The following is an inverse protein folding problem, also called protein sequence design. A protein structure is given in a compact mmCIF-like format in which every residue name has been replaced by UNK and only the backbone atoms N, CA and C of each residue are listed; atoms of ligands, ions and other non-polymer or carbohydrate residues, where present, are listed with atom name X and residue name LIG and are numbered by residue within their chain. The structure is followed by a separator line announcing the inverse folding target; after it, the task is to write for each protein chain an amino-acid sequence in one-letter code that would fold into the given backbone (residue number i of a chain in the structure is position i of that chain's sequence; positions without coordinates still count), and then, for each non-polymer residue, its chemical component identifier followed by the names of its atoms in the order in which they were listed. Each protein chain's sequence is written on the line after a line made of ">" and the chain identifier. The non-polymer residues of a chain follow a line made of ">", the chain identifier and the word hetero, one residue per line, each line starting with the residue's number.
data_IF_662641654288
#
_entry.id   IF_662641654288
#
_cell.length_a   1.000
_cell.length_b   1.000
_cell.length_c   1.000
_cell.angle_alpha   90.00
_cell.angle_beta   90.00
_cell.angle_gamma   90.00
#
_symmetry.space_group_name_H-M   'P 1'
#
loop_
_entity.id
_entity.type
_entity.pdbx_description
1 polymer ?
#
# COMPACT_ATOMS: atom_id res chain seq x y z
N UNK A 1 -7.96 24.80 10.69
CA UNK A 1 -6.14 24.84 10.71
C UNK A 1 -5.73 25.96 10.23
N UNK A 2 -5.15 26.90 11.42
CA UNK A 2 -4.86 28.47 10.49
C UNK A 2 -3.59 28.62 10.79
N UNK A 3 -2.76 27.88 10.37
CA UNK A 3 -1.01 28.09 10.49
C UNK A 3 -0.73 28.47 8.76
N UNK A 4 -0.55 28.93 8.55
CA UNK A 4 -0.04 30.04 7.13
C UNK A 4 1.31 29.04 6.46
N UNK A 5 2.09 28.28 7.16
CA UNK A 5 3.06 27.36 6.78
C UNK A 5 3.37 25.87 7.56
N UNK A 6 3.30 24.97 6.92
CA UNK A 6 3.35 23.69 7.41
C UNK A 6 4.44 22.89 6.86
N UNK A 7 5.15 22.23 7.88
CA UNK A 7 6.67 21.64 7.12
C UNK A 7 5.94 19.80 7.43
N UNK A 8 6.45 19.13 6.68
CA UNK A 8 6.50 17.62 6.72
C UNK A 8 6.91 16.97 6.63
N UNK A 9 7.65 15.54 6.77
CA UNK A 9 8.09 14.81 5.88
C UNK A 9 7.68 13.54 5.43
N UNK A 10 8.08 13.34 4.09
CA UNK A 10 7.50 11.94 3.73
C UNK A 10 8.80 11.13 3.28
N UNK A 11 8.72 9.94 4.19
CA UNK A 11 9.12 8.48 4.39
C UNK A 11 8.91 7.96 2.88
N UNK A 12 10.25 7.86 2.35
CA UNK A 12 10.50 6.75 1.33
C UNK A 12 11.37 5.51 1.42
N UNK A 13 11.43 4.47 0.45
CA UNK A 13 12.60 3.78 0.21
C UNK A 13 13.60 3.76 -0.89
N UNK A 14 14.97 4.09 -0.49
CA UNK A 14 15.85 4.67 -1.26
C UNK A 14 16.31 3.90 -2.45
N UNK A 15 15.15 2.87 -3.22
CA UNK A 15 15.02 2.67 -4.51
C UNK A 15 14.59 3.90 -5.31
N UNK A 16 14.98 3.21 -6.21
CA UNK A 16 15.24 4.77 -7.94
C UNK A 16 13.14 4.79 -8.04
N UNK A 17 12.41 3.73 -7.63
CA UNK A 17 10.98 3.88 -8.50
C UNK A 17 10.69 4.77 -6.68
N UNK A 18 11.48 4.36 -5.58
CA UNK A 18 10.38 4.66 -4.60
C UNK A 18 10.70 6.56 -4.29
N UNK A 19 11.55 6.75 -5.00
CA UNK A 19 12.08 7.93 -4.94
C UNK A 19 11.89 8.57 -6.14
N UNK A 20 11.27 8.53 -7.48
CA UNK A 20 10.74 8.95 -8.01
C UNK A 20 9.03 9.66 -7.98
N UNK A 21 8.71 8.14 -7.25
CA UNK A 21 7.22 8.61 -6.41
C UNK A 21 7.41 9.85 -5.42
N UNK A 22 8.07 9.70 -4.63
CA UNK A 22 8.44 10.82 -3.59
C UNK A 22 8.47 12.36 -4.03
N UNK A 23 9.18 12.69 -5.22
CA UNK A 23 9.56 13.47 -5.52
C UNK A 23 8.16 14.55 -6.32
N UNK A 24 7.30 13.30 -7.02
CA UNK A 24 6.25 13.29 -7.98
C UNK A 24 5.06 13.91 -6.93
N UNK A 25 5.06 13.18 -5.75
CA UNK A 25 3.66 13.63 -4.51
C UNK A 25 4.83 14.70 -4.09
N UNK A 26 5.60 15.07 -3.22
CA UNK A 26 6.23 16.31 -3.35
C UNK A 26 6.09 17.75 -4.13
N UNK A 27 6.40 17.19 -5.54
CA UNK A 27 6.19 18.74 -6.74
C UNK A 27 4.42 18.76 -6.37
N UNK A 28 3.55 17.59 -6.33
CA UNK A 28 2.21 17.95 -6.09
C UNK A 28 1.55 18.21 -5.05
N UNK A 29 1.82 18.29 -4.50
CA UNK A 29 1.44 18.45 -2.98
C UNK A 29 1.83 20.09 -2.74
N UNK A 30 2.92 20.24 -2.68
CA UNK A 30 3.44 21.88 -2.64
C UNK A 30 2.86 22.69 -4.25
N UNK A 31 2.35 21.89 -5.20
CA UNK A 31 2.16 23.25 -5.95
C UNK A 31 0.66 23.33 -5.82
N UNK A 32 0.43 22.46 -5.18
CA UNK A 32 -1.42 22.38 -5.23
C UNK A 32 -1.97 23.05 -3.42
N UNK A 33 -1.18 22.80 -2.69
CA UNK A 33 -1.01 23.31 -1.18
C UNK A 33 -0.29 24.61 -0.54
N UNK A 34 -0.85 26.09 -1.57
CA UNK A 34 0.23 26.89 -0.62
C UNK A 34 0.62 26.93 0.69
N UNK A 35 2.05 27.23 1.08
CA UNK A 35 1.80 27.22 2.44
C UNK A 35 2.62 25.30 2.83
N UNK A 36 2.48 24.47 2.63
CA UNK A 36 3.30 23.50 2.59
C UNK A 36 4.67 23.35 2.18
N UNK A 37 5.39 22.82 3.01
CA UNK A 37 6.54 22.54 2.49
C UNK A 37 6.85 20.71 2.82
N UNK A 38 7.07 20.01 2.07
CA UNK A 38 7.19 18.90 1.93
C UNK A 38 9.04 18.21 1.58
N UNK A 39 9.38 17.46 2.72
CA UNK A 39 10.62 17.03 2.27
C UNK A 39 10.55 15.61 2.58
N UNK A 40 11.45 15.34 1.50
CA UNK A 40 11.63 13.44 1.15
C UNK A 40 12.78 12.76 1.71
N UNK A 41 12.55 11.88 2.99
CA UNK A 41 13.54 11.11 3.30
C UNK A 41 13.61 9.67 3.00
N UNK A 42 14.36 9.80 1.96
CA UNK A 42 14.78 8.28 1.24
C UNK A 42 15.98 7.30 2.06
N UNK A 43 15.96 6.50 2.47
CA UNK A 43 16.25 5.08 3.51
C UNK A 43 16.47 4.22 3.42
N UNK A 44 17.35 2.81 3.27
CA UNK A 44 17.22 1.62 2.90
C UNK A 44 16.04 1.22 3.55
N UNK A 45 14.91 -0.08 2.87
CA UNK A 45 14.02 -0.59 2.93
C UNK A 45 13.68 -1.06 4.22
N UNK A 46 14.86 -1.55 5.25
CA UNK A 46 15.16 -2.27 6.32
C UNK A 46 15.04 -1.28 7.21
N UNK A 47 15.51 -0.37 7.00
CA UNK A 47 15.20 1.58 8.29
C UNK A 47 13.94 1.86 7.88
N UNK A 48 13.82 1.76 6.37
CA UNK A 48 12.04 2.45 6.39
C UNK A 48 11.21 1.76 7.34
N UNK A 49 10.89 0.25 7.07
CA UNK A 49 10.55 -0.10 7.92
C UNK A 49 10.28 -0.63 9.03
N UNK A 50 11.45 0.13 9.90
CA UNK A 50 11.56 0.03 11.09
C UNK A 50 11.20 1.37 11.75
N UNK A 51 11.69 2.76 11.04
CA UNK A 51 10.77 3.69 10.89
C UNK A 51 9.18 3.92 11.45
N UNK A 52 8.84 3.19 10.11
CA UNK A 52 7.25 3.06 10.02
C UNK A 52 6.48 2.25 11.76
N UNK A 53 7.20 0.95 11.75
CA UNK A 53 7.07 0.40 12.90
C UNK A 53 6.84 1.26 13.97
N UNK A 54 7.90 2.24 14.31
CA UNK A 54 7.88 3.16 15.89
C UNK A 54 7.66 4.00 15.48
N UNK A 55 6.50 4.58 14.34
CA UNK A 55 5.80 6.19 14.19
C UNK A 55 6.92 6.86 13.99
N UNK A 56 8.27 6.98 13.56
CA UNK A 56 9.12 8.08 13.18
C UNK A 56 9.21 8.64 11.63
N UNK A 57 7.65 8.77 11.55
CA UNK A 57 7.56 9.56 10.07
C UNK A 57 6.13 10.51 10.42
N UNK A 58 5.94 11.53 9.51
CA UNK A 58 4.59 12.53 9.03
C UNK A 58 3.73 11.30 8.12
N UNK A 59 4.27 11.10 6.91
CA UNK A 59 4.22 10.46 6.17
C UNK A 59 5.05 9.36 5.59
N UNK A 60 4.33 7.88 5.06
CA UNK A 60 4.92 7.09 4.54
C UNK A 60 4.57 6.96 3.23
N UNK A 61 5.86 6.86 2.15
CA UNK A 61 4.84 5.78 0.58
C UNK A 61 5.52 4.51 0.99
N UNK A 62 4.44 3.48 0.78
CA UNK A 62 4.72 2.04 0.66
C UNK A 62 4.30 1.37 -0.56
N UNK A 63 4.58 -0.03 -0.47
CA UNK A 63 3.62 -0.81 -1.48
C UNK A 63 3.49 -2.00 -1.16
N UNK A 64 2.16 -2.91 -1.62
CA UNK A 64 1.95 -3.84 -0.73
C UNK A 64 1.71 -4.92 -2.01
N UNK A 65 2.21 -6.10 -1.89
CA UNK A 65 1.55 -7.13 -2.87
C UNK A 65 1.34 -7.68 -1.67
N UNK A 66 0.07 -8.93 -2.22
CA UNK A 66 -0.76 -9.71 -1.36
C UNK A 66 -0.27 -10.57 -0.90
N UNK A 67 -0.36 -11.58 0.32
CA UNK A 67 0.01 -12.67 0.59
C UNK A 67 -1.10 -13.86 0.14
N UNK A 68 -2.18 -13.54 -0.53
CA UNK A 68 -3.40 -14.85 -0.89
C UNK A 68 -4.30 -13.53 -1.29
N UNK A 69 -5.11 -14.18 -2.63
CA UNK A 69 -6.40 -14.08 -3.46
C UNK A 69 -7.20 -13.52 -2.61
N UNK A 70 -7.04 -12.30 -1.23
CA UNK A 70 -8.26 -12.12 -0.81
C UNK A 70 -8.76 -10.39 -0.21
N UNK A 71 -9.44 -9.95 -0.87
CA UNK A 71 -9.20 -8.24 -0.35
C UNK A 71 -8.86 -7.90 1.43
N UNK A 72 -9.22 -8.97 2.09
CA UNK A 72 -8.80 -8.85 3.27
C UNK A 72 -7.76 -8.49 3.88
N UNK A 73 -6.75 -9.04 3.00
CA UNK A 73 -5.34 -9.14 2.89
C UNK A 73 -4.38 -7.31 2.92
N UNK A 74 -5.36 -6.46 1.83
CA UNK A 74 -5.24 -5.11 1.96
C UNK A 74 -5.61 -4.34 3.06
N UNK A 75 -6.68 -5.31 3.48
CA UNK A 75 -7.88 -4.34 5.22
C UNK A 75 -7.27 -4.85 6.20
N UNK A 76 -6.46 -4.97 6.36
CA UNK A 76 -6.06 -5.80 7.64
C UNK A 76 -4.17 -5.59 7.83
N UNK A 77 -3.28 -6.02 7.17
CA UNK A 77 -2.27 -6.52 7.23
C UNK A 77 -1.88 -5.46 6.13
N UNK A 78 -1.99 -5.51 4.78
CA UNK A 78 -1.47 -5.44 3.63
C UNK A 78 -1.41 -3.74 3.37
N UNK A 79 -0.42 -3.73 3.48
CA UNK A 79 0.42 -2.20 2.80
C UNK A 79 0.25 -0.94 3.65
N UNK A 80 -0.77 -1.52 5.16
CA UNK A 80 -1.16 -0.06 5.95
C UNK A 80 -0.41 -0.69 7.21
N UNK A 81 0.64 -0.81 6.81
CA UNK A 81 1.46 -1.14 8.21
C UNK A 81 1.33 -0.01 9.87
N UNK A 82 1.12 -0.74 11.06
CA UNK A 82 0.14 -0.31 12.07
C UNK A 82 -0.79 0.02 11.99
N UNK A 83 -2.12 -0.48 10.80
CA UNK A 83 -3.43 -0.15 11.06
C UNK A 83 -4.25 -0.22 11.74
N UNK A 84 -4.36 -1.39 12.55
CA UNK A 84 -4.75 -2.24 14.14
C UNK A 84 -4.26 -1.00 14.89
N UNK A 85 -2.99 -0.64 15.52
CA UNK A 85 -3.04 0.29 16.44
C UNK A 85 -3.09 2.17 15.85
N UNK A 86 -3.50 2.07 14.73
CA UNK A 86 -3.23 3.33 14.16
C UNK A 86 -4.71 3.74 14.09
N UNK A 87 -5.76 3.17 13.39
CA UNK A 87 -7.42 3.13 13.10
C UNK A 87 -7.87 3.09 13.98
N UNK A 88 -9.03 3.70 14.62
CA UNK A 88 -9.62 3.28 15.38
C UNK A 88 -11.50 3.16 15.08
N UNK A 89 -11.48 3.09 14.01
CA UNK A 89 -12.73 3.60 13.47
C UNK A 89 -13.45 1.98 13.86
N UNK A 90 -14.52 1.91 14.77
CA UNK A 90 -15.49 0.58 15.15
C UNK A 90 -16.40 0.61 13.74
N UNK A 91 -16.67 1.42 13.46
CA UNK A 91 -17.52 0.57 11.97
C UNK A 91 -16.71 -0.09 11.32
N UNK A 92 -15.42 0.70 10.85
CA UNK A 92 -14.53 -0.64 9.85
C UNK A 92 -14.16 -1.82 10.33
N UNK A 93 -13.70 -1.83 11.98
CA UNK A 93 -13.33 -3.10 12.33
C UNK A 93 -14.36 -4.00 13.13
N UNK A 94 -15.95 -3.44 12.51
CA UNK A 94 -17.18 -4.26 12.99
C UNK A 94 -17.24 -5.11 11.21
N UNK A 95 -17.37 -4.20 10.55
CA UNK A 95 -17.66 -4.95 8.50
C UNK A 95 -16.08 -6.09 8.42
N UNK A 96 -15.04 -5.63 9.31
CA UNK A 96 -13.84 -6.59 9.10
C UNK A 96 -14.31 -8.09 9.76
N UNK A 97 -14.33 -7.60 10.88
CA UNK A 97 -15.20 -8.53 11.90
C UNK A 97 -15.80 -10.05 10.99
N UNK A 98 -17.50 -9.19 10.77
CA UNK A 98 -18.57 -9.40 10.04
C UNK A 98 -17.88 -10.44 9.02
N UNK A 99 -16.83 -9.89 8.40
CA UNK A 99 -16.57 -10.70 6.93
C UNK A 99 -15.43 -11.94 7.07
N UNK A 100 -14.64 -11.65 8.64
CA UNK A 100 -14.28 -13.11 8.90
C UNK A 100 -14.86 -13.77 9.35
N UNK A 101 -16.05 -13.47 10.30
CA UNK A 101 -16.65 -14.37 11.37
C UNK A 101 -18.23 -15.09 10.46
N UNK A 102 -19.16 -13.86 10.86
CA UNK A 102 -20.18 -14.14 10.55
C UNK A 102 -20.81 -14.36 9.09
N UNK A 103 -19.80 -13.80 8.04
CA UNK A 103 -20.61 -13.97 6.83
C UNK A 103 -19.05 -14.62 6.16
N UNK A 104 -18.62 -15.32 6.70
CA UNK A 104 -17.58 -16.24 6.17
C UNK A 104 -18.09 -17.01 5.14
N UNK A 105 -19.25 -17.49 5.37
CA UNK A 105 -19.79 -18.72 4.07
C UNK A 105 -20.40 -18.05 3.62
N UNK A 106 -21.00 -16.99 3.54
CA UNK A 106 -21.73 -16.21 2.91
C UNK A 106 -20.99 -14.88 1.69
N UNK A 107 -20.70 -15.38 0.50
CA UNK A 107 -19.76 -14.39 -0.58
C UNK A 107 -20.47 -13.22 -0.78
N UNK A 108 -21.60 -13.21 -1.06
CA UNK A 108 -22.25 -11.58 -1.19
C UNK A 108 -22.24 -10.89 0.02
N UNK A 109 -23.02 -11.12 1.33
CA UNK A 109 -22.45 -10.55 2.61
C UNK A 109 -21.15 -10.23 2.76
N UNK A 110 -20.03 -10.77 2.94
CA UNK A 110 -18.62 -10.62 3.27
C UNK A 110 -18.23 -9.90 1.61
N UNK A 111 -18.45 -10.18 0.83
CA UNK A 111 -17.81 -9.19 -0.45
C UNK A 111 -18.21 -7.63 -0.31
N UNK A 112 -19.67 -7.48 0.11
CA UNK A 112 -20.29 -6.32 0.54
C UNK A 112 -19.47 -5.60 2.33
N UNK A 113 -19.31 -6.36 2.72
CA UNK A 113 -18.84 -5.96 4.03
C UNK A 113 -17.26 -5.58 4.04
N UNK A 114 -16.07 -6.03 2.94
CA UNK A 114 -14.83 -5.96 2.78
C UNK A 114 -15.42 -4.43 1.90
N UNK A 115 -16.39 -4.38 0.77
CA UNK A 115 -16.30 -2.81 0.36
C UNK A 115 -16.82 -1.66 1.09
N UNK A 116 -17.88 -2.07 1.92
CA UNK A 116 -18.34 -1.06 3.42
C UNK A 116 -16.97 -0.93 3.87
N UNK A 117 -16.03 -1.59 4.28
CA UNK A 117 -15.12 -1.37 4.96
C UNK A 117 -14.05 -0.20 4.08
N UNK A 118 -13.12 -0.67 3.25
CA UNK A 118 -12.76 -0.01 2.41
C UNK A 118 -13.25 1.58 1.84
N UNK A 119 -14.36 1.62 1.77
CA UNK A 119 -15.08 2.79 1.47
C UNK A 119 -15.23 3.98 3.14
N UNK A 120 -15.12 3.06 4.00
CA UNK A 120 -14.86 3.96 5.38
C UNK A 120 -13.72 4.44 5.57
N UNK A 121 -12.60 3.28 5.14
CA UNK A 121 -11.15 3.69 5.03
C UNK A 121 -10.57 4.95 4.07
N UNK A 122 -10.73 4.13 3.14
CA UNK A 122 -10.12 5.27 2.05
C UNK A 122 -11.18 6.48 1.52
N UNK A 123 -12.47 6.66 1.70
CA UNK A 123 -13.18 7.51 1.18
C UNK A 123 -13.85 8.39 2.05
N UNK A 124 -13.96 8.21 3.52
CA UNK A 124 -14.63 8.69 4.15
C UNK A 124 -13.74 9.16 5.35
N UNK A 125 -12.91 8.52 5.45
CA UNK A 125 -11.92 9.15 6.76
C UNK A 125 -10.27 9.33 6.24
N UNK A 126 -10.18 8.76 4.34
CA UNK A 126 -8.96 9.45 4.37
C UNK A 126 -7.66 8.76 4.74
N UNK A 127 -7.40 7.85 5.57
CA UNK A 127 -6.66 7.36 6.51
C UNK A 127 -5.55 7.10 5.64
N UNK A 128 -5.58 6.60 4.02
CA UNK A 128 -4.70 6.45 3.11
C UNK A 128 -5.14 6.49 1.83
N UNK A 129 -3.89 7.30 1.07
CA UNK A 129 -4.31 7.42 -0.30
C UNK A 129 -3.61 6.63 -1.12
N UNK A 130 -4.42 5.87 -1.82
CA UNK A 130 -4.00 4.71 -3.19
C UNK A 130 -3.49 6.21 -4.32
N UNK A 131 -2.18 5.29 -4.38
CA UNK A 131 -1.79 6.33 -5.72
C UNK A 131 -1.45 5.37 -7.01
N UNK A 132 -1.70 4.05 -6.63
CA UNK A 132 -1.66 3.33 -8.72
C UNK A 132 -1.35 1.85 -8.13
N UNK A 133 -1.85 1.11 -8.51
CA UNK A 133 -1.57 -0.06 -8.79
C UNK A 133 -0.27 -0.69 -9.82
N UNK A 134 0.57 -1.54 -9.14
CA UNK A 134 1.53 -1.74 -9.96
C UNK A 134 1.21 -2.64 -11.27
N UNK A 135 1.74 -2.53 -12.21
CA UNK A 135 2.03 -2.87 -13.83
C UNK A 135 3.58 -3.34 -14.12
N UNK A 136 3.96 -4.49 -14.14
CA UNK A 136 5.49 -4.79 -14.58
C UNK A 136 5.57 -5.15 -16.12
N UNK A 137 6.49 -4.82 -17.02
CA UNK A 137 6.71 -5.10 -18.14
C UNK A 137 7.95 -5.59 -18.13
N UNK A 138 8.30 -7.00 -19.09
CA UNK A 138 10.08 -7.70 -19.20
C UNK A 138 10.00 -7.88 -20.60
N UNK A 139 11.23 -7.78 -20.62
CA UNK A 139 11.69 -8.86 -21.91
C UNK A 139 11.79 -10.36 -21.58
N UNK A 140 11.32 -11.18 -22.19
CA UNK A 140 11.95 -12.81 -21.99
C UNK A 140 12.37 -13.26 -23.37
N UNK A 141 13.67 -13.51 -22.99
CA UNK A 141 14.83 -13.95 -24.26
C UNK A 141 13.67 -15.49 -24.66
N UNK A 142 13.27 -15.70 -26.13
CA UNK A 142 12.80 -16.69 -26.72
C UNK A 142 13.09 -18.19 -26.73
N UNK A 143 14.38 -18.23 -26.22
CA UNK A 143 15.14 -19.50 -25.63
C UNK A 143 14.65 -20.11 -24.09
N UNK A 144 14.26 -19.15 -23.39
CA UNK A 144 13.72 -19.57 -22.04
C UNK A 144 11.97 -19.88 -22.35
N UNK A 145 11.69 -21.17 -21.73
CA UNK A 145 10.43 -21.87 -21.46
C UNK A 145 10.45 -21.97 -19.97
N UNK A 146 8.75 -22.42 -20.17
CA UNK A 146 8.96 -22.44 -18.51
C UNK A 146 8.80 -21.46 -17.52
N UNK A 147 8.84 -20.22 -17.54
CA UNK A 147 8.97 -19.22 -16.99
C UNK A 147 7.00 -18.76 -16.96
N UNK A 148 7.01 -18.93 -15.65
CA UNK A 148 5.49 -17.94 -14.92
C UNK A 148 5.65 -17.19 -13.55
N UNK A 149 4.84 -15.98 -13.85
CA UNK A 149 4.82 -15.20 -12.78
C UNK A 149 3.92 -15.71 -11.93
N UNK A 150 3.98 -15.62 -10.99
CA UNK A 150 2.56 -15.44 -9.82
C UNK A 150 1.63 -14.37 -10.23
N UNK A 151 0.16 -15.31 -10.07
CA UNK A 151 -1.27 -14.17 -10.46
C UNK A 151 -0.94 -13.21 -9.29
N UNK A 152 0.06 -12.68 -8.28
CA UNK A 152 0.05 -11.51 -7.72
C UNK A 152 1.28 -10.95 -8.27
N UNK A 153 1.85 -10.99 -9.56
CA UNK A 153 2.40 -10.02 -10.24
C UNK A 153 4.03 -10.69 -10.44
N UNK A 154 4.56 -10.44 -9.31
CA UNK A 154 6.00 -10.23 -9.21
C UNK A 154 6.95 -11.20 -8.57
N UNK A 155 6.39 -12.52 -8.08
CA UNK A 155 7.09 -13.84 -7.99
C UNK A 155 7.31 -14.71 -8.95
N UNK A 156 8.20 -14.35 -9.61
CA UNK A 156 8.77 -15.32 -10.38
C UNK A 156 9.14 -17.08 -9.97
N UNK A 157 8.59 -17.61 -11.05
CA UNK A 157 8.71 -18.86 -10.87
C UNK A 157 9.62 -20.05 -11.82
N UNK A 158 10.64 -20.14 -10.89
CA UNK A 158 11.52 -20.60 -11.76
C UNK A 158 11.78 -22.72 -11.66
N UNK A 159 11.15 -22.95 -11.00
CA UNK A 159 10.71 -24.46 -10.77
C UNK A 159 10.75 -25.04 -12.51
N UNK A 160 10.24 -24.57 -13.41
CA UNK A 160 9.70 -25.28 -14.51
C UNK A 160 10.44 -24.40 -15.83
N UNK A 161 11.69 -23.97 -15.62
CA UNK A 161 12.00 -22.93 -16.26
C UNK A 161 13.38 -23.81 -16.76
N UNK A 162 13.42 -23.86 -18.19
CA UNK A 162 14.60 -23.98 -19.45
C UNK A 162 14.93 -23.31 -19.82
N UNK A 163 16.43 -23.20 -20.44
CA UNK A 163 16.72 -22.81 -21.36
C UNK A 163 17.28 -23.68 -22.50
N UNK A 164 16.79 -23.49 -23.72
CA UNK A 164 17.51 -23.91 -24.86
C UNK A 164 18.81 -23.86 -25.51
#
# INVERSE_FOLDING_TARGET
>A
MGKEKINLELLTSDVDDSKRVGEFIQSNLMKNLPGLNLTVKSIPLKSRLANTTNHNYDFVFGTWRPSYEDPLDFLTVGGLFNLQPDYHNDNFWHQIDMAKTTYATNPKKRLQALINAENQLIKKDAFAAPLYQAGVSYLLNKKVTGFQLSPYGNVAYYWNVKIK
#
